data_IF_341027397287
#
_entry.id   IF_341027397287
#
_cell.length_a   1.000
_cell.length_b   1.000
_cell.length_c   1.000
_cell.angle_alpha   90.00
_cell.angle_beta   90.00
_cell.angle_gamma   90.00
#
_symmetry.space_group_name_H-M   'P 1'
#
loop_
_entity.id
_entity.type
_entity.pdbx_description
1 polymer ?
#
# COMPACT_ATOMS: atom_id res chain seq x y z
N UNK A 1 -10.34 -14.40 -3.35
CA UNK A 1 -9.13 -14.90 -3.69
C UNK A 1 -7.85 -15.06 -2.74
N UNK A 2 -7.28 -14.65 -2.06
CA UNK A 2 -6.59 -14.56 -0.92
C UNK A 2 -6.45 -16.18 -0.07
N UNK A 3 -8.06 -16.60 0.20
CA UNK A 3 -8.06 -17.75 0.58
C UNK A 3 -8.12 -18.90 -0.28
N UNK A 4 -7.89 -18.58 -1.41
CA UNK A 4 -8.13 -19.84 -2.89
C UNK A 4 -6.70 -20.76 -2.69
N UNK A 5 -6.82 -21.84 -3.05
CA UNK A 5 -6.06 -22.86 -3.05
C UNK A 5 -4.97 -22.68 -4.27
N UNK A 6 -5.91 -22.44 -5.71
CA UNK A 6 -5.50 -21.72 -6.95
C UNK A 6 -5.36 -20.24 -6.88
N UNK A 7 -4.25 -20.14 -6.86
CA UNK A 7 -3.37 -19.19 -6.86
C UNK A 7 -3.53 -18.11 -8.35
N UNK A 8 -4.11 -19.04 -9.42
CA UNK A 8 -4.25 -18.80 -10.38
C UNK A 8 -5.34 -18.40 -11.46
N UNK A 9 -6.37 -18.79 -10.64
CA UNK A 9 -7.89 -18.79 -10.69
C UNK A 9 -8.30 -17.41 -11.37
N UNK A 10 -7.49 -16.72 -10.94
CA UNK A 10 -8.19 -15.14 -11.49
C UNK A 10 -6.95 -14.41 -12.05
N UNK A 11 -7.57 -13.82 -13.23
CA UNK A 11 -6.36 -12.65 -14.07
C UNK A 11 -6.31 -11.33 -12.97
N UNK A 12 -4.79 -11.19 -12.69
CA UNK A 12 -4.45 -10.50 -12.06
C UNK A 12 -4.94 -8.39 -12.19
N UNK A 13 -4.97 -8.66 -13.49
CA UNK A 13 -5.27 -6.62 -14.02
C UNK A 13 -6.92 -7.07 -13.20
N UNK A 14 -7.92 -8.14 -13.74
CA UNK A 14 -9.19 -8.05 -13.37
C UNK A 14 -9.33 -7.78 -11.84
N UNK A 15 -8.38 -8.22 -10.98
CA UNK A 15 -8.63 -8.12 -9.58
C UNK A 15 -8.39 -6.85 -9.12
N UNK A 16 -7.27 -6.15 -9.98
CA UNK A 16 -6.16 -4.80 -9.85
C UNK A 16 -7.42 -3.95 -10.61
N UNK A 17 -8.50 -3.96 -11.51
CA UNK A 17 -9.32 -3.33 -11.72
C UNK A 17 -10.71 -3.08 -10.66
N UNK A 18 -11.03 -4.27 -10.02
CA UNK A 18 -12.18 -4.12 -8.91
C UNK A 18 -11.48 -3.35 -7.90
N UNK A 19 -10.11 -3.50 -6.88
CA UNK A 19 -9.21 -2.68 -6.16
C UNK A 19 -9.41 -1.49 -6.80
N UNK A 20 -9.09 -0.93 -7.52
CA UNK A 20 -9.41 0.38 -7.88
C UNK A 20 -10.64 1.03 -8.26
N UNK A 21 -11.80 0.37 -8.77
CA UNK A 21 -13.03 0.51 -8.56
C UNK A 21 -13.44 0.90 -6.61
N UNK A 22 -13.41 -0.28 -5.80
CA UNK A 22 -13.40 -0.27 -4.50
C UNK A 22 -12.88 1.46 -4.56
N UNK A 23 -11.19 1.51 -4.53
CA UNK A 23 -10.67 3.00 -4.25
C UNK A 23 -11.37 4.34 -4.80
N UNK A 24 -12.31 4.16 -5.73
CA UNK A 24 -12.67 5.41 -6.54
C UNK A 24 -13.82 5.68 -5.83
N UNK A 25 -14.53 4.68 -5.50
CA UNK A 25 -15.69 4.88 -4.72
C UNK A 25 -15.94 5.25 -3.03
N UNK A 26 -14.82 4.25 -2.19
CA UNK A 26 -14.48 4.99 -0.60
C UNK A 26 -13.89 6.34 -1.10
N UNK A 27 -12.86 6.86 -1.86
CA UNK A 27 -12.78 8.39 -2.02
C UNK A 27 -13.90 9.08 -1.94
N UNK A 28 -14.53 8.68 -2.87
CA UNK A 28 -15.78 9.77 -3.44
C UNK A 28 -16.62 9.79 -2.31
N UNK A 29 -17.08 8.85 -1.96
CA UNK A 29 -18.23 8.32 -0.48
C UNK A 29 -17.57 8.66 0.59
N UNK A 30 -16.43 8.60 0.83
CA UNK A 30 -16.24 8.30 2.61
C UNK A 30 -15.26 9.66 2.29
N UNK A 31 -14.12 9.35 1.69
CA UNK A 31 -12.79 10.50 1.92
C UNK A 31 -12.98 11.77 1.61
N UNK A 32 -13.65 11.97 0.31
CA UNK A 32 -13.81 13.49 0.39
C UNK A 32 -14.85 14.51 1.10
N UNK A 33 -15.99 13.22 1.62
CA UNK A 33 -16.98 14.31 2.69
C UNK A 33 -16.18 14.63 3.33
N UNK A 34 -15.78 13.63 4.44
CA UNK A 34 -14.80 13.68 5.90
C UNK A 34 -14.05 14.64 5.91
N UNK A 35 -13.28 14.89 4.71
CA UNK A 35 -12.13 15.71 4.33
C UNK A 35 -12.98 17.06 4.50
N UNK A 36 -13.84 17.20 3.55
CA UNK A 36 -14.73 17.87 3.51
C UNK A 36 -15.59 19.17 4.90
N UNK A 37 -15.92 17.91 5.76
CA UNK A 37 -16.47 18.03 7.12
C UNK A 37 -15.19 18.75 7.96
N UNK A 38 -13.80 18.35 7.58
CA UNK A 38 -13.07 18.95 8.21
C UNK A 38 -11.94 17.96 9.30
N UNK A 39 -12.52 17.06 8.88
CA UNK A 39 -11.80 15.64 9.66
C UNK A 39 -10.77 15.05 9.01
N UNK A 40 -9.65 14.78 10.04
CA UNK A 40 -8.50 13.88 9.57
C UNK A 40 -9.07 12.71 9.10
N UNK A 41 -8.09 12.10 7.99
CA UNK A 41 -8.57 10.75 7.65
C UNK A 41 -7.29 9.77 7.29
N UNK A 42 -7.18 8.72 8.10
CA UNK A 42 -5.88 7.71 7.93
C UNK A 42 -6.63 6.36 7.40
N UNK A 43 -6.09 6.31 6.15
CA UNK A 43 -5.80 5.06 5.47
C UNK A 43 -4.70 4.01 5.59
N UNK A 44 -5.46 3.02 5.86
CA UNK A 44 -4.71 1.67 6.00
C UNK A 44 -4.51 1.16 4.57
N UNK A 45 -3.09 1.28 3.97
CA UNK A 45 -3.38 1.21 1.96
C UNK A 45 -4.56 1.72 1.68
N UNK A 46 -3.96 2.06 0.40
CA UNK A 46 -4.41 3.29 -0.34
C UNK A 46 -4.41 2.95 -2.43
N UNK A 47 -4.29 3.92 -2.91
CA UNK A 47 -3.55 3.58 -4.49
C UNK A 47 -2.12 3.03 -4.28
N UNK A 48 -1.18 3.00 -3.62
CA UNK A 48 -0.01 2.95 -4.22
C UNK A 48 0.37 2.15 -3.56
N UNK A 49 -0.76 0.75 -3.20
CA UNK A 49 -0.61 -0.87 -2.91
C UNK A 49 -0.71 -1.28 -4.36
N UNK A 50 -1.86 -0.92 -5.14
CA UNK A 50 -2.30 -1.03 -6.34
C UNK A 50 -1.50 -1.24 -7.35
N UNK A 51 -0.73 -0.02 -7.37
CA UNK A 51 -0.03 0.46 -7.96
C UNK A 51 1.75 -0.51 -8.10
N UNK A 52 1.80 -0.62 -7.00
CA UNK A 52 3.25 -1.56 -6.03
C UNK A 52 3.03 -3.00 -7.11
N UNK A 53 1.97 -3.27 -6.58
CA UNK A 53 1.64 -4.61 -6.89
C UNK A 53 1.27 -5.19 -8.60
N UNK A 54 0.90 -3.96 -9.01
CA UNK A 54 0.66 -4.17 -11.04
C UNK A 54 2.02 -4.17 -11.37
N UNK A 55 3.00 -3.21 -11.00
CA UNK A 55 4.56 -3.11 -11.42
C UNK A 55 5.31 -4.26 -11.22
N UNK A 56 4.92 -4.82 -9.86
CA UNK A 56 6.05 -6.07 -9.54
C UNK A 56 5.51 -7.33 -10.13
N UNK A 57 4.34 -7.24 -11.09
CA UNK A 57 3.87 -7.79 -11.89
C UNK A 57 3.91 -8.02 -12.84
N UNK A 58 4.99 -7.13 -13.60
CA UNK A 58 5.42 -6.68 -14.95
C UNK A 58 4.29 -6.09 -15.67
N UNK A 59 3.36 -5.41 -14.93
CA UNK A 59 1.87 -4.16 -15.51
C UNK A 59 2.60 -2.95 -15.60
N UNK A 60 3.57 -2.25 -15.56
CA UNK A 60 4.12 -1.38 -15.20
C UNK A 60 3.59 -0.56 -16.42
N UNK A 61 3.57 -0.94 -17.67
CA UNK A 61 2.98 -0.66 -18.92
C UNK A 61 1.57 0.18 -18.74
N UNK A 62 0.35 -0.52 -18.31
CA UNK A 62 -0.99 -0.35 -18.07
C UNK A 62 -1.20 0.82 -17.88
N UNK A 63 -1.38 1.77 -18.16
CA UNK A 63 -1.59 3.24 -18.65
C UNK A 63 -3.01 3.68 -17.65
N UNK A 64 -4.16 2.66 -17.75
CA UNK A 64 -5.41 2.92 -16.77
C UNK A 64 -4.98 2.93 -15.56
N UNK A 65 -4.19 2.79 -14.58
CA UNK A 65 -4.22 2.85 -13.03
C UNK A 65 -3.72 4.33 -12.95
N UNK A 66 -3.14 4.82 -13.47
CA UNK A 66 -2.33 6.59 -13.43
C UNK A 66 -4.08 7.21 -13.52
N UNK A 67 -4.37 6.80 -14.81
CA UNK A 67 -6.04 7.63 -15.04
C UNK A 67 -6.80 7.58 -13.59
N UNK A 68 -6.94 6.41 -13.13
CA UNK A 68 -7.76 6.34 -12.30
C UNK A 68 -7.17 6.62 -11.16
N UNK A 69 -6.17 6.81 -10.83
CA UNK A 69 -5.31 7.94 -9.68
C UNK A 69 -5.95 8.82 -9.71
N UNK A 70 -5.99 10.08 -10.99
CA UNK A 70 -6.58 10.83 -11.03
C UNK A 70 -7.84 11.35 -10.43
N UNK A 71 -8.56 10.41 -10.07
CA UNK A 71 -9.81 10.39 -9.94
C UNK A 71 -10.21 10.24 -8.24
N UNK A 72 -9.55 10.20 -7.70
CA UNK A 72 -9.41 9.89 -6.01
C UNK A 72 -8.78 10.86 -5.65
N UNK A 73 -8.89 11.31 -4.56
CA UNK A 73 -8.07 12.31 -3.75
C UNK A 73 -6.58 11.61 -3.11
N UNK A 74 -5.67 12.64 -3.09
CA UNK A 74 -3.96 12.24 -3.00
C UNK A 74 -4.17 12.38 -1.74
N UNK A 75 -3.37 11.61 -0.81
CA UNK A 75 -2.75 11.72 0.83
C UNK A 75 -2.07 13.11 0.83
N UNK A 76 -2.08 14.18 1.56
CA UNK A 76 -1.18 14.93 2.07
C UNK A 76 0.03 14.23 2.35
N UNK A 77 0.32 12.93 3.19
CA UNK A 77 1.47 12.10 3.45
C UNK A 77 1.21 11.23 3.09
N UNK A 78 1.93 10.36 2.47
CA UNK A 78 2.01 8.88 2.50
C UNK A 78 2.92 8.01 2.95
N UNK A 79 2.94 7.47 4.13
CA UNK A 79 4.06 6.48 5.10
C UNK A 79 4.27 5.31 4.56
N UNK A 80 5.77 4.83 4.07
CA UNK A 80 6.06 3.67 3.79
C UNK A 80 6.31 2.63 4.60
N UNK A 81 5.99 1.69 5.20
CA UNK A 81 6.67 0.79 6.37
C UNK A 81 7.73 0.19 5.45
N UNK A 82 8.90 0.07 6.02
CA UNK A 82 9.46 -0.97 4.88
C UNK A 82 10.16 -2.19 6.14
N UNK A 83 10.59 -3.04 5.42
CA UNK A 83 11.21 -4.25 6.32
C UNK A 83 12.07 -5.07 5.27
N UNK A 84 12.90 -5.99 5.37
CA UNK A 84 13.45 -6.93 4.88
C UNK A 84 12.69 -8.17 4.45
N UNK A 85 12.69 -8.66 3.62
CA UNK A 85 11.57 -9.72 2.89
C UNK A 85 11.41 -10.62 3.84
N UNK A 86 12.99 -10.97 4.26
CA UNK A 86 13.03 -12.30 5.37
C UNK A 86 12.15 -12.32 6.78
N UNK A 87 12.63 -10.75 7.52
CA UNK A 87 12.06 -10.29 8.11
C UNK A 87 10.80 -10.49 8.17
N UNK A 88 10.23 -9.71 7.22
CA UNK A 88 8.51 -9.60 6.92
C UNK A 88 8.36 -11.19 6.73
N UNK A 89 8.23 -12.19 5.81
CA UNK A 89 8.16 -13.77 6.16
C UNK A 89 8.02 -14.26 7.52
N UNK A 90 9.46 -13.71 8.10
CA UNK A 90 9.41 -14.31 9.67
C UNK A 90 8.12 -14.03 10.46
N UNK A 91 8.03 -12.62 10.50
CA UNK A 91 6.90 -12.23 11.03
C UNK A 91 5.22 -12.58 10.42
N UNK A 92 5.44 -13.33 9.46
CA UNK A 92 3.87 -13.50 8.84
C UNK A 92 3.96 -15.03 9.68
N UNK A 93 4.83 -15.95 9.15
CA UNK A 93 4.67 -16.90 9.85
C UNK A 93 4.55 -17.39 11.02
N UNK A 94 5.03 -16.27 11.79
CA UNK A 94 4.79 -16.30 13.47
C UNK A 94 2.98 -16.08 13.94
N UNK A 95 2.51 -15.66 12.72
CA UNK A 95 1.44 -15.64 12.98
C UNK A 95 0.45 -16.91 12.65
N UNK A 96 -0.49 -17.60 13.83
CA UNK A 96 -1.09 -18.58 13.63
C UNK A 96 -2.01 -18.85 12.43
N UNK A 97 -2.89 -17.61 12.12
CA UNK A 97 -3.85 -17.90 10.95
C UNK A 97 -3.21 -17.61 9.59
N UNK A 98 -1.78 -17.39 9.40
CA UNK A 98 -1.31 -17.33 8.05
C UNK A 98 0.27 -18.24 8.46
N UNK A 99 0.31 -19.48 9.40
CA UNK A 99 1.71 -19.72 8.83
C UNK A 99 1.48 -20.92 7.65
N UNK A 100 0.75 -21.43 7.18
CA UNK A 100 1.05 -22.38 6.17
C UNK A 100 0.64 -21.61 4.77
N UNK A 101 0.58 -20.16 4.89
CA UNK A 101 0.26 -18.90 3.50
C UNK A 101 1.54 -19.16 2.78
N UNK A 102 0.47 -19.59 1.48
CA UNK A 102 1.69 -19.46 0.08
C UNK A 102 2.30 -18.26 0.20
N UNK A 103 3.52 -18.36 -0.07
CA UNK A 103 4.06 -16.70 -0.20
C UNK A 103 5.42 -16.65 -1.28
N UNK A 104 4.98 -16.47 -2.45
CA UNK A 104 6.15 -15.89 -3.33
C UNK A 104 7.43 -14.97 -3.22
N UNK A 105 8.38 -15.30 -3.13
CA UNK A 105 9.57 -15.02 -2.72
C UNK A 105 10.11 -13.53 -3.59
N UNK A 106 10.13 -13.91 -4.59
CA UNK A 106 10.70 -13.39 -5.66
C UNK A 106 9.80 -12.00 -5.84
N UNK A 107 8.29 -12.21 -6.00
CA UNK A 107 7.51 -11.19 -5.83
C UNK A 107 7.22 -10.46 -4.68
N UNK A 108 7.74 -10.79 -3.83
CA UNK A 108 8.26 -10.33 -2.41
C UNK A 108 8.93 -9.00 -2.31
N UNK A 109 10.37 -9.42 -3.16
CA UNK A 109 11.36 -8.65 -3.52
C UNK A 109 11.07 -7.55 -4.29
N UNK A 110 10.42 -7.69 -5.39
CA UNK A 110 10.07 -6.53 -6.31
C UNK A 110 9.17 -5.87 -5.40
N UNK A 111 7.67 -6.41 -5.01
CA UNK A 111 6.89 -5.41 -4.27
C UNK A 111 7.85 -4.54 -3.07
N UNK A 112 8.63 -4.98 -2.62
CA UNK A 112 9.50 -3.86 -2.03
C UNK A 112 10.25 -3.14 -2.49
N UNK A 113 11.14 -3.34 -3.73
CA UNK A 113 11.26 -2.31 -4.63
C UNK A 113 10.60 -1.04 -4.97
N UNK A 114 9.32 -1.53 -6.05
CA UNK A 114 8.58 -0.88 -6.37
C UNK A 114 7.70 -0.24 -5.28
N UNK A 115 7.60 -0.40 -3.85
CA UNK A 115 7.06 0.17 -3.09
C UNK A 115 7.93 1.70 -2.64
N UNK A 116 9.40 1.43 -2.87
CA UNK A 116 10.92 2.24 -2.12
C UNK A 116 10.71 3.08 -3.43
N UNK A 117 10.74 2.80 -5.03
CA UNK A 117 10.26 3.92 -5.32
C UNK A 117 9.36 4.57 -6.16
N UNK A 118 8.31 4.34 -5.72
CA UNK A 118 7.02 4.79 -5.80
C UNK A 118 6.55 6.03 -4.20
N UNK A 119 7.48 5.30 -3.18
CA UNK A 119 8.01 6.09 -1.70
C UNK A 119 8.72 7.76 -2.20
N UNK A 120 10.05 7.46 -3.29
CA UNK A 120 10.41 8.39 -3.72
C UNK A 120 9.88 9.36 -4.47
N UNK A 121 9.47 8.82 -5.41
CA UNK A 121 8.76 9.42 -6.66
C UNK A 121 7.28 10.28 -5.99
N UNK A 122 7.03 9.98 -4.96
CA UNK A 122 5.68 10.85 -4.75
C UNK A 122 5.85 11.33 -3.06
N UNK A 123 7.59 11.54 -2.52
CA UNK A 123 7.47 12.37 -1.56
C UNK A 123 6.95 11.47 -0.14
N UNK A 124 6.90 10.85 -0.21
CA UNK A 124 6.61 9.97 0.47
C UNK A 124 7.66 9.57 1.47
N UNK A 125 7.29 9.00 3.48
CA UNK A 125 8.11 8.88 4.29
C UNK A 125 8.99 7.79 4.32
N UNK A 126 9.53 6.93 4.16
CA UNK A 126 10.05 5.77 4.53
C UNK A 126 10.47 5.40 5.89
N UNK A 127 9.70 4.61 6.19
CA UNK A 127 10.07 4.25 7.76
C UNK A 127 10.10 2.62 7.89
N UNK A 128 11.57 2.42 8.60
CA UNK A 128 12.09 0.85 8.38
C UNK A 128 11.60 0.87 9.66
N UNK A 129 11.10 -0.48 9.76
CA UNK A 129 10.27 -1.65 10.71
C UNK A 129 10.62 -2.20 11.46
N UNK A 130 12.36 -2.17 11.51
CA UNK A 130 13.10 -2.75 12.06
C UNK A 130 13.67 -2.26 13.43
N UNK A 131 12.97 -0.97 13.19
CA UNK A 131 13.49 0.27 14.00
C UNK A 131 12.68 -0.28 15.59
N UNK A 132 12.81 0.58 16.94
CA UNK A 132 11.90 0.24 17.35
C UNK A 132 10.42 1.52 17.73
N UNK A 133 9.51 0.33 17.82
CA UNK A 133 8.05 1.57 17.69
C UNK A 133 8.05 2.49 17.96
N UNK A 134 8.31 3.11 19.12
CA UNK A 134 8.70 4.49 19.67
C UNK A 134 9.12 5.63 18.39
N UNK A 135 10.68 5.09 18.34
CA UNK A 135 11.05 5.97 17.11
C UNK A 135 10.35 5.97 15.15
N UNK A 136 10.05 4.64 15.17
CA UNK A 136 8.78 5.05 13.67
C UNK A 136 7.92 6.04 14.18
N UNK A 137 7.23 5.61 15.95
CA UNK A 137 5.99 6.65 15.79
C UNK A 137 6.59 7.93 15.94
N UNK A 138 7.18 8.47 16.24
CA UNK A 138 8.47 10.00 16.24
C UNK A 138 8.20 10.16 15.47
N UNK A 139 8.96 9.29 14.46
CA UNK A 139 9.14 10.01 12.83
C UNK A 139 7.82 10.11 12.26
N UNK A 140 6.76 9.37 12.17
CA UNK A 140 5.07 9.74 11.79
C UNK A 140 4.60 11.15 12.54
N UNK A 141 4.43 11.34 14.14
CA UNK A 141 4.37 11.99 14.51
C UNK A 141 4.75 13.71 14.07
N UNK A 142 6.05 13.55 14.20
CA UNK A 142 6.72 14.95 13.91
C UNK A 142 6.41 15.06 12.15
N UNK A 143 6.48 14.78 11.72
CA UNK A 143 6.37 14.73 9.80
C UNK A 143 4.60 14.99 9.83
N UNK A 144 3.54 14.57 10.74
CA UNK A 144 2.16 15.16 10.73
C UNK A 144 2.16 16.62 11.10
N UNK A 145 2.82 16.81 12.18
CA UNK A 145 3.75 18.26 12.79
C UNK A 145 3.84 19.45 11.97
N UNK A 146 4.30 18.70 11.18
CA UNK A 146 4.99 19.69 10.48
C UNK A 146 3.80 20.22 9.18
N UNK A 147 3.12 19.50 8.79
CA UNK A 147 2.05 20.05 7.92
C UNK A 147 1.01 20.66 8.74
N UNK A 148 0.98 21.30 10.23
CA UNK A 148 -0.21 21.75 10.77
C UNK A 148 -1.13 21.05 11.16
N UNK A 149 -1.20 19.36 11.16
CA UNK A 149 -1.83 18.68 12.28
C UNK A 149 -1.54 18.67 13.63
#
# INVERSE_FOLDING_TARGET
>A
YMDSPDHNAFDYRSLSLLAASDRVQHSNRIIEPEMKDGNIVISDRYFYSCLANLRARGFEKDKWIYEIAESIVKPDIAFFLDVPVETAIKRVRNRIAEKDRYIDMELQYRLREEYIIICRANGGVLISTEDPEEQCYSIIKQTVERIGY
#
